data_IF_537318148513
#
_entry.id   IF_537318148513
#
_cell.length_a   1.000
_cell.length_b   1.000
_cell.length_c   1.000
_cell.angle_alpha   90.00
_cell.angle_beta   90.00
_cell.angle_gamma   90.00
#
_symmetry.space_group_name_H-M   'P 1'
#
loop_
_entity.id
_entity.type
_entity.pdbx_description
1 polymer ?
#
# COMPACT_ATOMS: atom_id res chain seq x y z
N UNK A 1 11.02 14.68 -23.25
CA UNK A 1 10.04 14.05 -22.18
C UNK A 1 8.92 13.20 -23.03
N UNK A 2 8.68 12.01 -22.36
CA UNK A 2 7.34 11.12 -23.09
C UNK A 2 6.27 12.23 -22.41
N UNK A 3 4.88 11.99 -22.96
CA UNK A 3 3.87 12.58 -22.71
C UNK A 3 3.35 11.96 -21.48
N UNK A 4 3.75 10.94 -21.41
CA UNK A 4 3.17 10.40 -19.64
C UNK A 4 4.11 11.66 -18.71
N UNK A 5 5.49 11.49 -18.97
CA UNK A 5 6.23 12.26 -17.60
C UNK A 5 5.64 13.61 -17.89
N UNK A 6 5.09 14.28 -18.77
CA UNK A 6 4.46 15.80 -18.76
C UNK A 6 2.81 15.40 -17.93
N UNK A 7 2.07 14.58 -18.46
CA UNK A 7 1.18 14.39 -17.10
C UNK A 7 1.62 14.29 -16.11
N UNK A 8 2.96 13.28 -15.75
CA UNK A 8 2.95 13.05 -14.03
C UNK A 8 3.30 14.59 -13.39
N UNK A 9 4.46 14.72 -13.92
CA UNK A 9 4.82 16.42 -13.61
C UNK A 9 4.04 17.47 -13.32
N UNK A 10 2.73 17.33 -13.86
CA UNK A 10 1.38 18.23 -13.97
C UNK A 10 0.49 17.72 -12.24
N UNK A 11 0.46 16.55 -12.18
CA UNK A 11 -0.25 15.73 -11.31
C UNK A 11 0.46 16.39 -9.94
N UNK A 12 2.01 16.17 -9.84
CA UNK A 12 2.81 16.71 -8.98
C UNK A 12 3.34 18.28 -8.63
N UNK A 13 2.62 19.28 -9.63
CA UNK A 13 2.77 20.53 -9.80
C UNK A 13 1.53 20.99 -8.61
N UNK A 14 0.14 20.00 -9.50
CA UNK A 14 -1.23 20.06 -8.56
C UNK A 14 -0.85 19.77 -7.28
N UNK A 15 -0.40 18.62 -6.96
CA UNK A 15 0.17 18.13 -5.54
C UNK A 15 0.61 19.29 -4.67
N UNK A 16 1.66 19.47 -5.25
CA UNK A 16 2.59 21.09 -4.49
C UNK A 16 1.96 22.11 -4.29
N UNK A 17 0.66 22.37 -4.99
CA UNK A 17 -0.11 23.42 -4.47
C UNK A 17 -1.38 23.31 -3.47
N UNK A 18 -1.87 21.81 -3.70
CA UNK A 18 -2.58 21.34 -2.52
C UNK A 18 -1.96 21.77 -1.15
N UNK A 19 -2.95 21.82 -0.18
CA UNK A 19 -2.85 21.56 1.17
C UNK A 19 -2.42 20.15 1.94
N UNK A 20 -1.33 19.43 0.87
CA UNK A 20 -1.07 18.10 1.28
C UNK A 20 0.34 18.34 1.79
N UNK A 21 0.67 16.67 2.46
CA UNK A 21 2.01 16.50 3.45
C UNK A 21 2.57 15.80 2.04
N UNK A 22 3.52 16.84 1.43
CA UNK A 22 4.38 16.29 0.13
C UNK A 22 5.12 14.49 0.68
N UNK A 23 5.53 14.70 2.25
CA UNK A 23 5.96 13.53 2.15
C UNK A 23 4.98 12.26 1.78
N UNK A 24 3.72 12.38 2.03
CA UNK A 24 2.94 11.27 1.54
C UNK A 24 2.65 11.12 0.19
N UNK A 25 3.08 11.58 -0.64
CA UNK A 25 3.15 11.96 -2.10
C UNK A 25 4.39 11.11 -2.44
N UNK A 26 5.49 11.66 -2.10
CA UNK A 26 7.12 10.88 -1.63
C UNK A 26 6.82 9.06 -1.40
N UNK A 27 5.72 8.86 -0.06
CA UNK A 27 5.63 7.84 0.44
C UNK A 27 4.70 7.38 -1.00
N UNK A 28 3.78 7.34 -1.67
CA UNK A 28 3.29 6.77 -2.38
C UNK A 28 4.02 6.32 -4.13
N UNK A 29 5.28 7.15 -4.38
CA UNK A 29 6.06 6.99 -5.01
C UNK A 29 6.69 5.49 -4.77
N UNK A 30 7.56 5.98 -3.57
CA UNK A 30 8.32 5.01 -3.20
C UNK A 30 7.53 3.19 -2.89
N UNK A 31 5.95 3.40 -2.76
CA UNK A 31 5.50 2.07 -2.82
C UNK A 31 5.07 1.54 -4.66
N UNK A 32 5.26 2.69 -4.71
CA UNK A 32 5.16 2.05 -6.36
C UNK A 32 5.99 0.89 -6.98
N UNK A 33 7.44 1.10 -5.78
CA UNK A 33 8.10 -0.29 -6.40
C UNK A 33 8.08 -1.26 -5.17
N UNK A 34 7.59 -1.53 -4.52
CA UNK A 34 7.50 -2.71 -3.77
C UNK A 34 6.43 -3.79 -5.29
N UNK A 35 5.52 -2.90 -5.60
CA UNK A 35 4.44 -3.67 -6.51
C UNK A 35 5.11 -3.86 -8.09
N UNK A 36 5.84 -2.24 -8.98
CA UNK A 36 6.16 -2.14 -10.15
C UNK A 36 7.90 -2.24 -10.01
N UNK A 37 8.29 -2.46 -9.00
CA UNK A 37 9.81 -2.49 -9.11
C UNK A 37 10.57 -0.92 -9.19
N UNK A 38 11.80 -1.30 -8.76
CA UNK A 38 13.12 0.14 -8.48
C UNK A 38 13.02 0.95 -9.70
N UNK A 39 12.61 0.62 -10.95
CA UNK A 39 13.00 0.97 -12.22
C UNK A 39 12.05 1.68 -12.59
N UNK A 40 11.15 1.59 -12.01
CA UNK A 40 9.52 2.57 -12.63
C UNK A 40 9.78 3.44 -11.77
N UNK A 41 10.05 3.98 -10.84
CA UNK A 41 10.46 5.14 -9.86
C UNK A 41 11.53 6.37 -10.01
N UNK A 42 12.65 5.88 -10.74
CA UNK A 42 13.36 6.93 -10.62
C UNK A 42 13.01 7.97 -11.44
N UNK A 43 12.21 8.07 -12.71
CA UNK A 43 11.42 9.04 -13.15
C UNK A 43 10.75 9.86 -12.33
N UNK A 44 9.86 9.27 -11.70
CA UNK A 44 8.63 10.19 -10.91
C UNK A 44 9.58 10.76 -9.68
N UNK A 45 10.59 9.84 -9.25
CA UNK A 45 11.38 10.94 -7.54
C UNK A 45 12.34 11.96 -8.32
N UNK A 46 12.99 11.81 -9.50
CA UNK A 46 13.32 12.75 -10.62
C UNK A 46 12.48 14.24 -11.19
N UNK A 47 11.39 13.80 -11.14
CA UNK A 47 10.66 15.04 -11.40
C UNK A 47 10.23 15.58 -10.32
N UNK A 48 9.89 14.88 -8.85
CA UNK A 48 9.33 14.93 -8.06
C UNK A 48 9.86 16.00 -6.71
N UNK A 49 11.37 15.75 -7.11
CA UNK A 49 12.54 16.05 -6.59
C UNK A 49 13.04 17.81 -7.76
N UNK A 50 12.89 17.75 -8.44
CA UNK A 50 13.04 19.05 -9.57
C UNK A 50 12.05 20.17 -9.07
N UNK A 51 10.38 19.64 -9.14
CA UNK A 51 9.78 20.43 -9.09
C UNK A 51 9.60 20.91 -7.57
N UNK A 52 9.86 20.57 -6.57
CA UNK A 52 9.80 20.74 -4.88
C UNK A 52 11.16 21.87 -4.59
N UNK A 53 11.89 21.53 -6.01
CA UNK A 53 13.44 22.55 -5.07
C UNK A 53 12.88 23.78 -5.91
N UNK A 54 12.51 23.81 -7.06
CA UNK A 54 12.03 24.57 -7.80
C UNK A 54 10.94 25.91 -7.09
N UNK A 55 10.06 25.10 -6.21
CA UNK A 55 9.35 26.10 -5.03
C UNK A 55 10.09 25.74 -4.08
N UNK A 56 10.99 26.23 -3.49
CA UNK A 56 11.82 25.64 -2.18
C UNK A 56 11.26 24.42 -1.06
N UNK A 57 10.49 23.93 -1.21
CA UNK A 57 9.73 22.80 -0.31
C UNK A 57 10.53 21.50 -0.29
N UNK A 58 11.59 21.54 -1.16
CA UNK A 58 12.66 20.39 -0.84
C UNK A 58 12.76 20.20 0.60
N UNK A 59 13.69 20.57 0.99
CA UNK A 59 14.52 20.58 2.48
C UNK A 59 12.79 20.55 3.34
N UNK A 60 11.72 20.95 3.16
CA UNK A 60 10.75 20.33 4.43
C UNK A 60 10.72 18.96 4.20
N UNK A 61 10.26 18.57 3.33
CA UNK A 61 10.12 17.06 2.50
C UNK A 61 11.74 16.26 3.25
N UNK A 62 12.73 16.18 3.02
CA UNK A 62 13.91 15.86 2.73
C UNK A 62 14.63 15.83 4.46
N UNK A 63 14.68 16.69 5.39
CA UNK A 63 14.61 16.72 6.49
C UNK A 63 13.88 16.35 7.83
N UNK A 64 12.60 16.05 7.27
CA UNK A 64 11.17 15.31 8.11
C UNK A 64 11.13 14.17 7.66
N UNK A 65 12.00 13.04 6.86
CA UNK A 65 11.78 12.27 6.77
C UNK A 65 11.86 11.23 8.08
N UNK A 66 10.65 9.96 7.95
CA UNK A 66 11.13 9.21 9.17
C UNK A 66 12.00 7.83 8.78
N UNK A 67 12.57 7.71 9.47
CA UNK A 67 13.67 6.33 9.58
C UNK A 67 12.53 4.96 10.47
N UNK A 68 12.91 4.31 9.89
CA UNK A 68 12.77 2.69 9.93
C UNK A 68 12.76 2.39 11.46
N UNK A 69 11.51 1.53 12.05
CA UNK A 69 11.86 2.12 13.32
C UNK A 69 10.66 2.62 13.98
N UNK A 70 10.39 4.17 13.35
CA UNK A 70 10.57 5.69 14.04
C UNK A 70 9.15 5.63 15.18
N UNK A 71 8.19 4.46 14.67
CA UNK A 71 6.64 4.22 15.62
C UNK A 71 6.71 3.02 15.93
N UNK A 72 7.91 2.50 16.15
CA UNK A 72 7.38 1.10 16.32
C UNK A 72 6.86 1.50 18.11
N UNK A 73 7.45 2.15 18.23
CA UNK A 73 7.36 2.47 20.29
C UNK A 73 5.52 2.63 20.44
N UNK A 74 5.23 3.39 19.66
CA UNK A 74 2.96 3.67 19.43
C UNK A 74 2.47 2.37 18.83
N UNK A 75 3.31 1.29 18.73
CA UNK A 75 2.67 -0.36 18.20
C UNK A 75 2.62 -0.86 19.54
N UNK A 76 1.57 -1.66 19.62
CA UNK A 76 1.53 -2.47 20.41
C UNK A 76 1.12 -4.15 20.18
N UNK A 77 1.57 -4.94 20.19
CA UNK A 77 1.56 -6.35 19.83
C UNK A 77 -0.26 -6.81 20.23
N UNK A 78 -0.53 -6.28 21.24
CA UNK A 78 -1.94 -6.84 22.12
C UNK A 78 -3.55 -5.98 21.34
N UNK A 79 -2.95 -4.57 21.02
CA UNK A 79 -3.70 -3.83 20.44
C UNK A 79 -3.81 -4.59 18.87
N UNK A 80 -2.84 -4.44 18.18
CA UNK A 80 -3.01 -5.33 16.95
C UNK A 80 -3.44 -6.78 16.94
N UNK A 81 -2.97 -7.51 17.37
CA UNK A 81 -3.55 -8.53 18.00
C UNK A 81 -5.41 -8.93 17.98
N UNK A 82 -6.31 -7.63 18.84
CA UNK A 82 -7.25 -7.25 18.72
C UNK A 82 -7.45 -7.00 17.41
N UNK A 83 -7.54 -6.92 16.69
CA UNK A 83 -7.87 -6.39 15.09
C UNK A 83 -7.43 -7.61 14.01
N UNK A 84 -7.02 -8.85 14.30
CA UNK A 84 -6.56 -9.62 13.47
C UNK A 84 -7.80 -10.90 12.98
N UNK A 85 -7.70 -11.08 11.78
CA UNK A 85 -8.90 -12.16 11.67
C UNK A 85 -9.25 -13.75 12.20
N UNK A 86 -9.65 -14.06 13.31
CA UNK A 86 -10.20 -14.87 14.14
C UNK A 86 -9.37 -16.11 13.83
N UNK A 87 -9.34 -16.52 12.48
CA UNK A 87 -8.37 -17.79 12.04
C UNK A 87 -6.77 -17.35 12.12
N UNK A 88 -6.39 -16.13 12.31
CA UNK A 88 -5.37 -15.80 12.20
C UNK A 88 -4.77 -16.03 13.41
N UNK A 89 -5.54 -15.60 14.30
CA UNK A 89 -5.09 -15.28 15.71
C UNK A 89 -5.74 -16.49 16.96
N UNK A 90 -6.20 -17.83 15.83
CA UNK A 90 -6.44 -19.04 16.59
C UNK A 90 -5.66 -20.18 15.93
N UNK A 91 -3.99 -19.43 15.20
CA UNK A 91 -3.26 -20.28 14.05
C UNK A 91 -1.59 -20.16 14.86
N UNK A 92 -1.27 -21.83 15.70
CA UNK A 92 -0.39 -21.31 16.28
C UNK A 92 1.32 -20.49 15.37
N UNK A 93 0.97 -21.00 14.48
CA UNK A 93 2.34 -20.35 13.34
C UNK A 93 2.10 -18.85 13.55
N UNK A 94 1.31 -18.00 13.80
CA UNK A 94 1.19 -16.59 14.61
C UNK A 94 2.13 -16.47 15.50
N UNK A 95 2.42 -16.80 16.36
CA UNK A 95 3.60 -16.93 17.23
C UNK A 95 4.63 -17.23 16.96
N UNK A 96 4.68 -18.28 16.02
CA UNK A 96 6.34 -19.16 15.87
C UNK A 96 7.10 -18.23 14.90
N UNK A 97 6.46 -17.30 13.76
CA UNK A 97 6.73 -16.70 13.01
C UNK A 97 6.73 -15.31 13.42
N UNK A 98 6.38 -14.57 14.35
CA UNK A 98 6.14 -13.47 15.00
C UNK A 98 7.86 -13.82 16.24
N UNK A 99 8.12 -14.62 16.72
CA UNK A 99 9.27 -15.08 17.22
C UNK A 99 10.89 -15.32 16.13
N UNK A 100 10.56 -15.66 14.95
CA UNK A 100 11.17 -15.75 13.97
C UNK A 100 11.87 -14.82 13.46
N UNK A 101 10.78 -13.90 12.56
CA UNK A 101 11.14 -12.54 11.79
C UNK A 101 10.90 -11.65 12.53
N UNK A 102 10.38 -11.08 14.22
CA UNK A 102 9.85 -9.94 14.53
C UNK A 102 8.38 -10.17 14.34
N UNK A 103 7.49 -9.72 15.24
CA UNK A 103 6.33 -9.26 15.65
C UNK A 103 5.64 -8.18 14.86
N UNK A 104 6.53 -6.99 14.52
CA UNK A 104 5.96 -5.66 13.86
C UNK A 104 5.45 -6.10 12.46
N UNK A 105 6.77 -6.48 11.56
CA UNK A 105 6.08 -6.77 10.33
C UNK A 105 5.03 -7.64 10.22
N UNK A 106 4.90 -9.30 10.77
CA UNK A 106 4.42 -9.97 10.96
C UNK A 106 2.99 -9.83 11.36
N UNK A 107 2.95 -8.51 12.18
CA UNK A 107 1.36 -8.26 12.95
C UNK A 107 1.15 -7.51 11.74
N UNK A 108 1.61 -6.37 11.48
CA UNK A 108 0.88 -5.40 10.32
C UNK A 108 0.49 -6.39 8.90
N UNK A 109 1.49 -7.05 8.68
CA UNK A 109 1.04 -8.28 7.65
C UNK A 109 -0.16 -8.82 7.78
N UNK A 110 -0.38 -9.27 9.14
CA UNK A 110 -1.83 -10.00 9.20
C UNK A 110 -3.02 -8.81 9.59
N UNK A 111 -2.99 -7.68 9.96
CA UNK A 111 -3.44 -6.71 9.77
C UNK A 111 -4.05 -6.12 7.97
N UNK A 112 -3.36 -6.04 7.22
CA UNK A 112 -2.97 -6.25 5.76
C UNK A 112 -3.38 -7.61 4.82
N UNK A 113 -2.94 -8.06 5.37
CA UNK A 113 -3.24 -9.40 4.53
C UNK A 113 -3.97 -10.91 5.67
N UNK A 114 -4.95 -10.50 6.07
CA UNK A 114 -5.66 -11.57 6.86
C UNK A 114 -5.55 -12.47 6.27
N UNK A 115 -5.60 -14.10 6.82
CA UNK A 115 -5.23 -15.27 6.14
C UNK A 115 -4.69 -15.88 5.05
N UNK A 116 -3.48 -15.01 4.47
CA UNK A 116 -2.69 -15.11 3.78
C UNK A 116 -1.00 -14.68 4.22
N UNK A 117 -0.89 -14.02 5.32
CA UNK A 117 0.12 -13.73 6.13
C UNK A 117 1.19 -15.13 6.65
N UNK A 118 -0.13 -16.06 7.24
CA UNK A 118 1.16 -16.69 7.86
C UNK A 118 1.24 -18.00 6.68
N UNK A 119 0.44 -18.16 5.82
CA UNK A 119 1.04 -19.27 4.61
C UNK A 119 1.79 -18.93 3.87
N UNK A 120 1.86 -17.54 3.65
CA UNK A 120 3.52 -16.83 2.67
C UNK A 120 4.29 -16.84 3.25
N UNK A 121 4.17 -16.38 4.69
CA UNK A 121 5.38 -16.54 6.01
C UNK A 121 6.10 -17.53 5.76
N UNK A 122 5.32 -18.81 5.98
CA UNK A 122 5.79 -19.99 5.92
C UNK A 122 6.13 -20.60 4.70
N UNK A 123 5.71 -20.40 3.54
CA UNK A 123 6.26 -21.08 2.33
C UNK A 123 7.37 -20.15 1.84
N UNK A 124 7.81 -19.03 1.69
CA UNK A 124 8.54 -18.37 1.51
C UNK A 124 9.66 -18.68 2.72
N UNK A 125 9.62 -18.87 3.76
CA UNK A 125 10.81 -19.37 4.85
C UNK A 125 10.89 -20.26 4.61
N UNK A 126 10.13 -21.28 4.35
CA UNK A 126 10.62 -22.69 3.37
C UNK A 126 11.28 -22.62 2.67
N UNK A 127 11.04 -21.57 1.74
CA UNK A 127 12.47 -21.54 0.54
C UNK A 127 13.64 -20.70 0.91
N UNK A 128 13.98 -19.91 1.75
CA UNK A 128 15.01 -19.11 2.06
C UNK A 128 14.61 -18.19 3.53
N UNK A 129 15.22 -18.46 4.66
CA UNK A 129 14.75 -17.94 5.53
C UNK A 129 15.23 -16.21 6.09
N UNK A 130 16.57 -16.08 5.18
CA UNK A 130 17.21 -14.35 5.11
C UNK A 130 15.87 -13.95 4.30
N UNK A 131 15.64 -14.35 3.01
CA UNK A 131 14.67 -13.33 2.05
C UNK A 131 13.54 -13.33 2.78
N UNK A 132 12.89 -14.35 3.82
CA UNK A 132 11.40 -13.80 4.43
C UNK A 132 11.73 -12.91 5.76
N UNK A 133 13.13 -13.09 6.10
CA UNK A 133 13.28 -12.06 7.35
C UNK A 133 13.00 -10.35 6.27
N UNK A 134 13.95 -10.64 5.27
CA UNK A 134 14.11 -9.29 4.48
C UNK A 134 12.97 -8.39 4.30
N UNK A 135 12.18 -9.52 3.39
CA UNK A 135 10.62 -9.16 3.22
C UNK A 135 9.86 -8.69 4.37
N UNK A 136 9.81 -8.82 5.22
CA UNK A 136 8.74 -8.82 6.12
C UNK A 136 9.11 -7.72 7.04
N UNK A 137 10.74 -7.36 7.41
CA UNK A 137 11.53 -6.08 7.49
C UNK A 137 11.06 -5.01 6.98
N UNK A 138 11.52 -5.30 5.59
CA UNK A 138 11.35 -3.94 4.42
C UNK A 138 10.43 -3.89 3.88
N UNK A 139 9.12 -4.87 3.82
CA UNK A 139 7.92 -4.38 3.14
C UNK A 139 6.99 -4.12 4.60
N UNK A 140 6.58 -4.75 5.59
CA UNK A 140 5.82 -4.88 6.73
C UNK A 140 6.55 -4.01 7.98
N UNK A 141 7.44 -4.40 8.43
CA UNK A 141 8.08 -3.35 9.29
C UNK A 141 8.27 -1.84 9.01
N UNK A 142 9.09 -1.81 7.99
CA UNK A 142 9.51 -0.35 7.65
C UNK A 142 8.56 0.28 7.14
N UNK A 143 8.59 -0.32 5.46
CA UNK A 143 7.90 0.80 4.38
C UNK A 143 6.42 0.70 5.18
N UNK A 144 5.29 -0.89 5.80
CA UNK A 144 4.08 -0.42 6.06
C UNK A 144 4.01 0.34 7.29
N UNK A 145 4.94 -0.45 8.28
CA UNK A 145 5.14 0.26 9.93
C UNK A 145 5.53 1.67 10.15
N UNK A 146 6.48 2.50 9.12
CA UNK A 146 6.34 3.68 9.40
C UNK A 146 5.31 5.39 9.30
N UNK A 147 4.10 4.03 8.69
CA UNK A 147 2.93 5.21 8.59
C UNK A 147 2.91 6.45 8.25
N UNK A 148 4.15 7.20 7.47
CA UNK A 148 3.84 8.20 6.73
C UNK A 148 2.67 8.45 6.40
N UNK A 149 2.00 7.67 5.50
CA UNK A 149 0.47 7.26 5.37
C UNK A 149 -0.11 6.42 6.26
N UNK A 150 -1.33 6.90 6.24
CA UNK A 150 -2.32 5.64 7.17
C UNK A 150 -2.70 4.56 6.05
N UNK A 151 -2.94 3.37 6.55
CA UNK A 151 -3.55 2.13 6.12
C UNK A 151 -4.55 2.30 4.98
N UNK A 152 -5.52 2.95 5.80
CA UNK A 152 -6.90 3.56 4.20
C UNK A 152 -6.22 4.30 2.88
N UNK A 153 -6.19 5.78 3.55
CA UNK A 153 -5.30 6.29 2.16
C UNK A 153 -4.38 5.36 1.29
N UNK A 154 -3.19 4.99 1.94
CA UNK A 154 -2.59 3.64 1.87
C UNK A 154 -2.67 2.89 0.68
N UNK A 155 -3.76 2.61 1.01
CA UNK A 155 -4.45 1.08 0.15
C UNK A 155 -5.20 1.62 -1.10
N UNK A 156 -6.16 3.01 -0.72
CA UNK A 156 -6.77 3.80 -2.12
C UNK A 156 -5.58 3.41 -3.37
N UNK A 157 -4.49 4.40 -2.87
CA UNK A 157 -3.20 4.79 -3.65
C UNK A 157 -2.49 3.39 -4.03
N UNK A 158 -2.73 1.80 -3.49
CA UNK A 158 -2.45 0.58 -4.05
C UNK A 158 -3.18 -0.34 -5.12
N UNK A 159 -4.61 0.24 -4.67
CA UNK A 159 -5.59 0.18 -5.76
C UNK A 159 -4.98 0.49 -7.21
N UNK A 160 -5.10 2.15 -7.37
CA UNK A 160 -4.61 2.64 -8.48
C UNK A 160 -3.45 2.35 -9.13
N UNK A 161 -2.30 1.86 -8.18
CA UNK A 161 -1.15 1.66 -8.57
C UNK A 161 -0.87 0.12 -9.47
N UNK A 162 -1.30 -0.94 -8.33
CA UNK A 162 -1.69 -2.18 -9.05
C UNK A 162 -2.34 -2.15 -10.07
N UNK A 163 -3.67 -1.42 -10.76
CA UNK A 163 -4.14 -1.77 -12.00
C UNK A 163 -3.45 -0.87 -12.82
N UNK A 164 -2.61 0.17 -12.63
CA UNK A 164 -1.76 0.51 -13.55
C UNK A 164 -0.63 -0.24 -13.92
N UNK A 165 -0.13 -1.41 -13.59
CA UNK A 165 0.66 -2.30 -13.97
C UNK A 165 -0.29 -3.53 -14.23
N UNK A 166 -1.32 -3.45 -14.11
CA UNK A 166 -1.65 -4.54 -14.31
C UNK A 166 -2.31 -6.32 -13.23
N UNK A 167 -1.56 -5.84 -12.40
CA UNK A 167 -1.82 -6.60 -11.36
C UNK A 167 -3.25 -6.91 -10.65
N UNK A 168 -3.68 -7.92 -10.78
CA UNK A 168 -5.24 -7.70 -10.70
C UNK A 168 -5.48 -8.73 -9.41
N UNK A 169 -5.11 -9.43 -9.18
CA UNK A 169 -4.72 -10.14 -7.93
C UNK A 169 -5.02 -8.97 -6.25
N UNK A 170 -3.58 -8.51 -6.93
CA UNK A 170 -3.53 -7.53 -5.37
C UNK A 170 -4.43 -6.26 -5.60
N UNK A 171 -4.74 -6.15 -6.75
CA UNK A 171 -6.03 -5.19 -7.11
C UNK A 171 -7.07 -5.26 -6.24
N UNK A 172 -7.86 -6.60 -6.78
CA UNK A 172 -8.42 -7.55 -5.43
C UNK A 172 -8.31 -6.90 -4.00
N UNK A 173 -7.51 -7.48 -3.84
CA UNK A 173 -6.75 -7.70 -2.10
C UNK A 173 -6.80 -6.09 -1.59
N UNK A 174 -6.06 -5.57 -2.64
CA UNK A 174 -6.43 -4.01 -1.96
C UNK A 174 -7.72 -3.61 -1.92
N UNK A 175 -8.80 -3.47 -2.90
CA UNK A 175 -9.84 -3.05 -2.56
C UNK A 175 -10.53 -3.64 -1.28
N UNK A 176 -10.58 -4.67 -0.99
CA UNK A 176 -10.98 -5.41 0.40
C UNK A 176 -10.29 -4.57 1.17
N UNK A 177 -9.30 -5.11 1.68
CA UNK A 177 -8.43 -4.55 2.58
C UNK A 177 -8.58 -2.69 3.08
N UNK A 178 -8.48 -2.21 2.17
CA UNK A 178 -9.22 -0.95 2.03
C UNK A 178 -10.12 -0.57 2.84
N UNK A 179 -11.30 -0.99 2.32
CA UNK A 179 -12.38 -1.21 3.32
C UNK A 179 -12.01 -1.64 4.32
N UNK A 180 -11.60 -2.60 4.87
CA UNK A 180 -11.52 -2.96 6.14
C UNK A 180 -10.68 -2.24 6.83
N UNK A 181 -10.02 -1.19 6.39
CA UNK A 181 -9.20 -0.22 6.91
C UNK A 181 -10.10 0.95 7.19
N UNK A 182 -11.34 1.10 6.48
CA UNK A 182 -12.48 2.08 7.03
C UNK A 182 -12.43 2.53 5.67
N UNK A 183 -12.32 2.76 4.41
CA UNK A 183 -12.45 2.81 3.06
C UNK A 183 -14.08 2.91 3.20
N UNK A 184 -14.56 3.66 2.56
CA UNK A 184 -16.20 3.28 1.65
C UNK A 184 -15.69 2.50 0.56
N UNK A 185 -16.95 1.89 0.66
CA UNK A 185 -16.96 1.14 -1.18
C UNK A 185 -17.17 2.22 -2.63
N UNK A 186 -17.68 3.40 -2.47
CA UNK A 186 -17.51 4.39 -2.67
C UNK A 186 -16.09 5.24 -3.07
N UNK A 187 -15.50 5.55 -1.98
CA UNK A 187 -13.89 5.59 -2.64
C UNK A 187 -13.18 4.80 -2.95
N UNK A 188 -13.49 3.42 -3.36
CA UNK A 188 -12.51 2.50 -3.98
C UNK A 188 -13.36 2.36 -5.46
N UNK A 189 -14.30 2.56 -5.77
CA UNK A 189 -14.92 2.91 -6.85
C UNK A 189 -15.19 3.95 -7.62
N UNK A 190 -14.34 5.21 -6.33
CA UNK A 190 -14.36 6.34 -7.56
C UNK A 190 -12.37 6.21 -7.64
N UNK A 191 -11.59 5.56 -6.95
CA UNK A 191 -10.26 5.00 -7.97
C UNK A 191 -10.51 4.64 -9.08
N UNK A 192 -11.38 3.83 -9.20
CA UNK A 192 -11.18 2.83 -10.24
C UNK A 192 -11.91 4.11 -11.45
N UNK A 193 -12.80 4.66 -11.30
CA UNK A 193 -13.56 5.95 -12.42
C UNK A 193 -12.19 6.80 -13.16
N UNK A 194 -11.49 7.44 -11.75
CA UNK A 194 -10.74 8.23 -12.04
C UNK A 194 -8.91 7.18 -12.81
N UNK A 195 -9.31 6.09 -12.42
CA UNK A 195 -7.63 5.14 -12.82
C UNK A 195 -8.69 4.80 -14.78
N UNK A 196 -9.63 4.95 -15.27
CA UNK A 196 -10.24 4.90 -16.65
C UNK A 196 -9.66 5.54 -17.46
N UNK A 197 -9.16 7.06 -16.95
CA UNK A 197 -8.88 7.97 -17.61
C UNK A 197 -7.57 7.43 -17.77
N UNK A 198 -6.62 7.10 -17.14
CA UNK A 198 -4.97 7.13 -16.77
C UNK A 198 -4.60 5.37 -17.86
N UNK A 199 -5.19 4.29 -17.18
CA UNK A 199 -4.92 2.63 -17.43
C UNK A 199 -5.71 2.74 -18.69
N UNK A 200 -7.18 2.95 -19.14
CA UNK A 200 -7.44 2.70 -20.30
C UNK A 200 -8.76 1.87 -19.96
N UNK A 201 -10.48 1.80 -20.25
CA UNK A 201 -11.32 1.44 -19.99
C UNK A 201 -11.55 -0.36 -19.89
N UNK A 202 -10.78 -0.72 -20.87
CA UNK A 202 -10.81 -2.06 -21.14
C UNK A 202 -10.13 -2.95 -19.88
N UNK A 203 -8.76 -2.43 -19.33
CA UNK A 203 -8.14 -2.93 -17.76
C UNK A 203 -9.36 -2.39 -16.96
N UNK A 204 -9.68 -1.97 -16.55
CA UNK A 204 -10.90 -1.39 -15.54
C UNK A 204 -12.90 -1.81 -15.79
N UNK A 205 -13.04 -1.26 -17.09
CA UNK A 205 -14.47 -1.18 -17.28
C UNK A 205 -14.51 -2.96 -17.94
N UNK A 206 -15.71 -3.88 -17.53
CA UNK A 206 -16.48 -4.30 -16.58
C UNK A 206 -16.14 -4.64 -15.39
N UNK A 207 -14.87 -5.17 -15.41
CA UNK A 207 -14.18 -6.27 -14.58
C UNK A 207 -13.89 -5.91 -13.24
N UNK A 208 -13.23 -4.93 -13.56
CA UNK A 208 -12.75 -4.21 -12.33
C UNK A 208 -14.01 -3.56 -11.31
N UNK A 209 -15.16 -3.20 -11.81
CA UNK A 209 -16.24 -3.00 -11.20
C UNK A 209 -17.43 -4.11 -10.68
N UNK A 210 -17.37 -5.08 -11.43
CA UNK A 210 -17.99 -6.97 -10.94
C UNK A 210 -16.80 -7.02 -9.75
N UNK A 211 -15.80 -6.79 -9.90
CA UNK A 211 -14.63 -7.43 -8.72
C UNK A 211 -15.23 -6.56 -7.57
N UNK A 212 -15.35 -5.20 -7.44
CA UNK A 212 -15.62 -4.27 -6.49
C UNK A 212 -17.30 -4.86 -6.04
N UNK A 213 -18.09 -5.24 -6.57
CA UNK A 213 -19.44 -5.28 -6.09
C UNK A 213 -19.34 -6.99 -5.85
N UNK A 214 -18.46 -7.52 -5.91
CA UNK A 214 -18.76 -9.33 -5.58
C UNK A 214 -17.85 -9.72 -4.08
N UNK A 215 -16.67 -7.59 -3.82
CA UNK A 215 -16.36 -7.70 -2.80
C UNK A 215 -17.18 -6.96 -1.48
N UNK A 216 -17.95 -6.25 -2.03
CA UNK A 216 -19.09 -5.32 -1.17
C UNK A 216 -20.44 -6.60 -0.80
N UNK A 217 -20.82 -7.23 -1.99
CA UNK A 217 -21.28 -8.56 -1.26
C UNK A 217 -20.76 -9.48 -0.53
N UNK A 218 -20.03 -9.83 -0.77
CA UNK A 218 -18.71 -10.90 0.15
C UNK A 218 -18.72 -10.44 1.57
N UNK A 219 -18.49 -9.10 1.79
CA UNK A 219 -18.02 -8.49 3.08
C UNK A 219 -19.18 -7.86 3.61
N UNK A 220 -20.22 -7.07 3.39
CA UNK A 220 -21.27 -6.82 3.76
C UNK A 220 -23.11 -7.67 3.51
N UNK A 221 -22.68 -8.36 3.11
CA UNK A 221 -24.14 -9.80 2.95
C UNK A 221 -25.33 -8.46 2.37
N UNK A 222 -24.97 -7.63 1.79
CA UNK A 222 -25.90 -6.88 1.06
C UNK A 222 -25.37 -6.74 -0.69
N UNK A 223 -26.70 -7.14 -1.49
CA UNK A 223 -26.91 -7.31 -2.41
C UNK A 223 -26.26 -5.66 -2.83
N UNK A 224 -25.41 -5.30 -4.01
CA UNK A 224 -25.69 -3.83 -4.47
C UNK A 224 -27.04 -3.86 -5.83
#
# INVERSE_FOLDING_TARGET
>A
MSRRHARLRETIIAACEQKLDLREVLEVIFQCSIYGGESIVDEPLAIFTEELKARGLFDGVATRSLHTGQRESERSLDAERATWHPEDTADPRADELMAKYGWPGISIALVLRPRHTLNNATFIGGLDEGFAEAFYDFGYSDMYGRQILDHRTRLLCMVGNTLAIGEIVQTRHHMRTAMKQGASPREVLEVLFQSVVVVGHPNIVPERFRDLVKIVEEETGASL
#
